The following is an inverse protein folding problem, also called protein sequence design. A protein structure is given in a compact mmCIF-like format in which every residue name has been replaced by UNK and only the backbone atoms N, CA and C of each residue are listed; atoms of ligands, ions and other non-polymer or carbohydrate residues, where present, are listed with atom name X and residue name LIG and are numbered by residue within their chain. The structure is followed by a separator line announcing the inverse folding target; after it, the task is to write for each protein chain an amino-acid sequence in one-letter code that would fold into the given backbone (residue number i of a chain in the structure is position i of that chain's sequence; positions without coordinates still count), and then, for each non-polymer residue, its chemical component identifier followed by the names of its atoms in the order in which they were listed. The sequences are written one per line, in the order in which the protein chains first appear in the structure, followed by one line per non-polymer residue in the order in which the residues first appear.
data_IF_847768492322
#
_entry.id   IF_847768492322
#
_cell.length_a   1.000
_cell.length_b   1.000
_cell.length_c   1.000
_cell.angle_alpha   90.00
_cell.angle_beta   90.00
_cell.angle_gamma   90.00
#
_symmetry.space_group_name_H-M   'P 1'
#
loop_
_entity.id
_entity.type
_entity.pdbx_description
1 polymer ?
#
# COMPACT_ATOMS: atom_id res chain seq x y z
N UNK A 1 -1.18 -21.94 2.48
CA UNK A 1 -1.41 -21.48 3.53
C UNK A 1 -2.68 -20.08 3.42
N UNK A 2 -3.91 -20.24 3.72
CA UNK A 2 -4.55 -18.73 4.26
C UNK A 2 -3.90 -17.64 5.04
N UNK A 3 -2.97 -16.93 4.45
CA UNK A 3 -2.03 -15.74 5.12
C UNK A 3 -3.14 -14.53 5.47
N UNK A 4 -4.12 -14.66 6.54
CA UNK A 4 -4.81 -13.57 7.12
C UNK A 4 -4.01 -12.19 7.33
N UNK A 5 -4.21 -11.18 6.12
CA UNK A 5 -3.38 -9.03 6.53
C UNK A 5 -4.06 -8.94 7.46
N UNK A 6 -3.69 -8.03 8.46
CA UNK A 6 -3.94 -7.28 9.09
C UNK A 6 -3.09 -6.08 8.79
N UNK A 7 -3.57 -4.94 8.08
CA UNK A 7 -3.08 -3.74 7.76
C UNK A 7 -3.29 -2.73 8.92
N UNK A 8 -2.63 -2.28 9.59
CA UNK A 8 -2.87 -0.96 10.67
C UNK A 8 -2.06 -0.17 9.83
N UNK A 9 -3.19 0.86 9.37
CA UNK A 9 -2.83 2.16 9.05
C UNK A 9 -3.17 3.57 9.99
N UNK A 10 -2.04 4.21 10.38
CA UNK A 10 -2.57 5.16 11.44
C UNK A 10 -3.16 6.14 10.55
N UNK A 11 -4.29 7.07 10.52
CA UNK A 11 -5.29 7.49 9.43
C UNK A 11 -3.92 8.93 9.24
N UNK A 12 -4.27 9.85 8.53
CA UNK A 12 -3.81 10.98 7.41
C UNK A 12 -4.32 12.18 7.93
N UNK A 13 -3.70 12.69 9.16
CA UNK A 13 -3.91 13.89 9.81
C UNK A 13 -4.19 15.09 8.34
N UNK A 14 -5.80 15.53 8.20
CA UNK A 14 -5.85 16.64 6.67
C UNK A 14 -4.54 17.87 7.03
N UNK A 15 -3.72 17.82 7.68
CA UNK A 15 -3.15 18.99 7.50
C UNK A 15 -1.66 19.43 6.65
N UNK A 16 -1.64 20.31 6.56
CA UNK A 16 -0.83 21.14 5.79
C UNK A 16 1.00 20.70 6.80
N UNK A 17 1.40 19.91 6.28
CA UNK A 17 2.73 20.01 6.93
C UNK A 17 3.20 18.37 7.14
N UNK A 18 5.17 18.40 7.86
CA UNK A 18 5.33 17.10 7.86
C UNK A 18 4.82 16.51 8.64
N UNK A 19 4.69 14.63 8.36
CA UNK A 19 3.65 13.75 8.75
C UNK A 19 4.60 12.58 8.71
N UNK A 20 4.39 12.17 10.31
CA UNK A 20 4.91 10.51 10.34
C UNK A 20 4.16 9.68 10.64
N UNK A 21 3.73 9.20 9.61
CA UNK A 21 2.87 7.82 9.31
C UNK A 21 3.52 6.69 9.68
N UNK A 22 2.46 5.88 9.91
CA UNK A 22 2.94 4.59 10.69
C UNK A 22 2.23 3.32 9.59
N UNK A 23 2.83 2.49 8.80
CA UNK A 23 2.08 1.48 8.17
C UNK A 23 2.61 0.16 8.83
N UNK A 24 2.07 -0.88 9.44
CA UNK A 24 2.17 -1.93 9.61
C UNK A 24 1.45 -3.43 8.74
N UNK A 25 2.35 -4.05 8.25
CA UNK A 25 1.19 -5.61 7.84
C UNK A 25 1.96 -6.86 8.37
N UNK A 26 0.44 -7.62 8.91
CA UNK A 26 1.01 -8.53 9.35
C UNK A 26 0.46 -9.89 8.70
N UNK A 27 0.96 -11.49 8.03
CA UNK A 27 1.11 -11.87 7.75
C UNK A 27 1.33 -13.57 8.62
N UNK A 28 -0.16 -13.83 8.96
CA UNK A 28 -0.55 -14.93 10.00
C UNK A 28 -0.66 -15.89 9.82
N UNK A 29 -0.11 -17.29 9.18
CA UNK A 29 -0.50 -18.66 9.03
C UNK A 29 -1.10 -19.17 10.56
N UNK A 30 -2.61 -19.01 10.01
CA UNK A 30 -3.10 -19.82 11.32
C UNK A 30 -2.93 -21.02 10.69
N UNK A 31 -2.78 -21.90 10.07
CA UNK A 31 -2.91 -23.10 9.45
C UNK A 31 -1.69 -23.82 10.16
N UNK A 32 -0.39 -23.33 10.49
CA UNK A 32 1.06 -23.20 10.75
C UNK A 32 0.93 -24.12 12.60
N UNK A 33 1.88 -24.69 12.85
CA UNK A 33 2.26 -25.31 14.56
C UNK A 33 2.13 -23.81 15.39
N UNK A 34 1.01 -24.03 16.15
CA UNK A 34 0.93 -22.83 17.43
C UNK A 34 0.43 -21.48 16.15
N UNK A 35 0.23 -21.53 15.12
CA UNK A 35 -0.55 -20.48 14.32
C UNK A 35 0.45 -19.29 14.22
N UNK A 36 1.89 -19.20 14.56
CA UNK A 36 2.66 -18.21 14.27
C UNK A 36 2.43 -17.12 13.07
N UNK A 37 3.12 -15.96 13.66
CA UNK A 37 3.04 -15.11 12.35
C UNK A 37 4.13 -15.18 11.62
N UNK A 38 4.28 -15.72 10.64
CA UNK A 38 5.11 -15.76 8.90
C UNK A 38 5.94 -14.83 8.86
N UNK A 39 5.24 -13.42 9.14
CA UNK A 39 5.89 -11.90 9.03
C UNK A 39 5.14 -10.83 9.23
N UNK A 40 6.03 -10.19 9.47
CA UNK A 40 5.89 -8.76 9.88
C UNK A 40 6.29 -7.45 8.83
N UNK A 41 5.42 -6.68 8.20
CA UNK A 41 6.50 -5.42 7.79
C UNK A 41 6.53 -4.28 8.58
N UNK A 42 7.25 -3.55 8.80
CA UNK A 42 7.52 -2.41 9.54
C UNK A 42 7.69 -1.68 8.84
N UNK A 43 6.77 -0.21 8.08
CA UNK A 43 6.79 0.72 7.50
C UNK A 43 6.53 2.00 8.03
N UNK A 44 7.17 2.73 8.58
CA UNK A 44 7.53 3.89 9.16
C UNK A 44 7.58 4.90 8.07
N UNK A 45 7.34 5.83 7.75
CA UNK A 45 7.18 7.26 7.02
C UNK A 45 7.17 8.50 7.15
N UNK A 46 8.28 9.65 6.70
CA UNK A 46 8.33 10.49 6.89
C UNK A 46 7.77 11.50 5.64
N UNK A 47 6.69 12.41 5.26
CA UNK A 47 6.64 12.35 4.09
C UNK A 47 5.94 13.94 3.87
N UNK A 48 6.18 14.92 3.04
CA UNK A 48 5.78 16.39 2.91
C UNK A 48 4.00 15.95 2.00
N UNK A 49 3.19 16.63 2.14
CA UNK A 49 2.06 16.67 1.30
C UNK A 49 1.79 18.30 0.41
N UNK A 50 2.36 17.59 -1.25
CA UNK A 50 2.00 18.98 -2.05
C UNK A 50 0.59 19.26 -1.91
N UNK A 51 0.32 20.55 -1.88
CA UNK A 51 -1.23 21.22 -1.83
C UNK A 51 -1.46 20.91 -3.16
N UNK A 52 -3.05 20.30 -3.24
CA UNK A 52 -3.51 20.12 -4.27
C UNK A 52 -4.42 21.18 -4.85
N UNK A 53 -3.53 22.01 -6.40
CA UNK A 53 -4.20 22.63 -6.78
C UNK A 53 -5.05 22.59 -8.11
N UNK A 54 -6.11 22.85 -8.02
CA UNK A 54 -7.10 22.42 -9.30
C UNK A 54 -7.07 23.75 -10.76
N UNK A 55 -7.09 23.14 -11.74
CA UNK A 55 -7.32 23.67 -12.92
C UNK A 55 -8.50 22.97 -13.82
N UNK A 56 -9.41 23.93 -13.54
CA UNK A 56 -10.58 22.77 -14.23
C UNK A 56 -11.45 22.18 -13.00
N UNK A 57 -11.39 21.25 -14.09
CA UNK A 57 -11.90 19.91 -13.23
C UNK A 57 -11.19 19.00 -12.36
N UNK A 58 -9.76 19.03 -13.05
CA UNK A 58 -8.90 18.64 -12.71
C UNK A 58 -8.02 18.67 -11.41
N UNK A 59 -7.84 18.31 -10.40
CA UNK A 59 -7.21 19.09 -9.07
C UNK A 59 -5.64 18.07 -9.04
N UNK A 60 -4.39 18.64 -9.03
CA UNK A 60 -2.97 18.56 -8.69
C UNK A 60 -2.74 18.29 -7.67
N UNK A 61 -2.31 17.50 -6.30
CA UNK A 61 -1.34 17.46 -5.60
C UNK A 61 -0.57 16.50 -5.22
N UNK A 62 -0.13 15.91 -4.60
CA UNK A 62 1.18 14.17 -4.10
C UNK A 62 1.62 14.67 -2.75
N UNK A 63 2.43 13.73 -2.72
CA UNK A 63 3.44 13.80 -1.23
C UNK A 63 5.14 13.63 -2.03
N UNK A 64 5.83 14.09 -1.25
CA UNK A 64 7.26 13.35 -1.39
C UNK A 64 7.83 13.17 -0.32
N UNK A 65 8.80 11.99 0.28
CA UNK A 65 9.00 11.28 1.89
C UNK A 65 9.98 10.35 1.59
N UNK A 66 10.48 10.19 2.63
CA UNK A 66 11.34 9.14 2.61
C UNK A 66 10.74 7.78 3.93
N UNK A 67 10.62 6.58 3.37
CA UNK A 67 10.04 5.64 3.67
C UNK A 67 11.24 4.22 4.46
N UNK A 68 10.95 4.10 5.44
CA UNK A 68 12.23 2.78 5.82
C UNK A 68 10.80 1.49 5.75
N UNK A 69 11.00 0.73 5.13
CA UNK A 69 10.45 -0.86 5.17
C UNK A 69 11.43 -2.20 5.79
N UNK A 70 11.35 -2.41 7.22
CA UNK A 70 12.28 -3.68 7.48
C UNK A 70 11.07 -4.81 7.95
N UNK A 71 11.26 -5.90 8.35
CA UNK A 71 10.60 -7.30 8.64
C UNK A 71 10.96 -7.22 10.16
N UNK A 72 11.93 -6.64 10.92
CA UNK A 72 12.10 -6.46 11.89
C UNK A 72 12.84 -8.36 12.72
N UNK A 73 13.41 -8.77 11.61
CA UNK A 73 14.32 -10.47 11.57
C UNK A 73 15.36 -9.76 11.66
N UNK A 74 16.23 -10.81 12.39
CA UNK A 74 17.62 -10.76 12.44
C UNK A 74 18.01 -11.99 11.03
N UNK A 75 19.44 -12.16 11.31
CA UNK A 75 20.38 -12.99 10.40
C UNK A 75 20.07 -13.01 9.46
N UNK A 76 20.07 -14.37 8.74
CA UNK A 76 19.64 -14.92 7.02
C UNK A 76 18.30 -14.46 6.31
N UNK A 77 17.33 -13.87 7.95
CA UNK A 77 15.88 -13.73 7.43
C UNK A 77 15.37 -12.17 7.51
N UNK A 78 17.07 -11.07 7.49
CA UNK A 78 16.75 -9.87 8.01
C UNK A 78 16.25 -9.48 6.89
N UNK A 79 15.28 -8.33 6.63
CA UNK A 79 15.15 -7.68 5.56
C UNK A 79 15.28 -6.08 5.70
N UNK A 80 15.58 -5.28 5.36
CA UNK A 80 15.23 -4.13 4.82
C UNK A 80 15.76 -3.24 3.82
N UNK A 81 14.63 -2.38 3.53
CA UNK A 81 15.23 -0.98 2.80
C UNK A 81 14.68 0.11 3.24
N UNK A 82 15.37 1.33 2.77
CA UNK A 82 15.00 2.79 2.82
C UNK A 82 14.66 2.92 1.23
N UNK A 83 13.69 4.02 1.50
CA UNK A 83 13.05 4.62 -0.54
C UNK A 83 12.93 5.95 -0.36
N UNK A 84 13.79 7.11 -0.89
CA UNK A 84 13.22 8.05 -1.33
C UNK A 84 12.43 8.22 -2.40
N UNK A 85 10.86 9.30 -2.63
CA UNK A 85 10.18 9.01 -3.28
C UNK A 85 9.45 10.18 -3.46
N UNK A 86 8.75 10.50 -4.51
CA UNK A 86 7.91 11.69 -5.31
C UNK A 86 6.40 10.85 -5.62
N UNK A 87 5.72 11.09 -5.87
CA UNK A 87 4.24 11.06 -6.20
C UNK A 87 3.22 12.07 -6.31
N UNK A 88 3.42 12.52 -7.28
CA UNK A 88 2.27 13.34 -7.80
C UNK A 88 0.88 12.67 -7.79
N UNK A 89 -0.41 13.29 -7.83
CA UNK A 89 -1.64 13.02 -7.79
C UNK A 89 -2.76 13.47 -8.40
N UNK A 90 -2.95 13.00 -9.66
CA UNK A 90 -3.80 13.83 -10.48
C UNK A 90 -5.08 13.34 -9.86
N UNK A 91 -6.44 13.99 -9.78
CA UNK A 91 -8.13 13.49 -9.86
C UNK A 91 -8.67 14.58 -10.09
N UNK A 92 -9.48 13.52 -11.08
CA UNK A 92 -10.92 13.98 -11.89
C UNK A 92 -12.24 13.78 -11.30
N UNK A 93 -13.38 14.33 -11.30
CA UNK A 93 -14.46 13.88 -10.84
C UNK A 93 -14.85 13.14 -12.17
N UNK A 94 -15.70 11.92 -11.93
CA UNK A 94 -16.27 11.35 -13.13
C UNK A 94 -18.02 11.49 -12.88
N UNK A 95 -18.82 12.17 -12.63
CA UNK A 95 -20.68 12.13 -12.55
C UNK A 95 -19.98 12.34 -10.72
N UNK A 96 -20.66 10.96 -10.35
CA UNK A 96 -20.55 11.16 -8.94
C UNK A 96 -18.97 10.32 -8.21
N UNK A 97 -18.36 9.86 -8.98
CA UNK A 97 -17.06 9.39 -9.16
C UNK A 97 -16.25 10.14 -8.79
N UNK A 98 -14.88 9.59 -8.42
CA UNK A 98 -13.80 10.47 -8.55
C UNK A 98 -12.56 9.39 -8.92
N UNK A 99 -11.54 9.87 -9.60
CA UNK A 99 -10.66 9.02 -10.52
C UNK A 99 -8.91 9.70 -10.05
N UNK A 100 -8.26 9.04 -9.01
CA UNK A 100 -7.62 9.19 -8.67
C UNK A 100 -6.00 8.50 -9.47
N UNK A 101 -5.25 9.29 -10.21
CA UNK A 101 -3.90 8.33 -10.24
C UNK A 101 -2.93 9.37 -10.04
N UNK A 102 -1.90 8.48 -9.36
CA UNK A 102 -0.57 8.73 -8.77
C UNK A 102 0.96 8.09 -9.22
N UNK A 103 1.49 8.24 -10.36
CA UNK A 103 2.73 8.09 -10.18
C UNK A 103 3.62 8.12 -9.28
N UNK A 104 4.62 6.90 -8.96
CA UNK A 104 5.25 7.32 -8.12
C UNK A 104 6.81 6.59 -8.58
N UNK A 105 7.83 7.65 -8.41
CA UNK A 105 9.39 7.08 -8.65
C UNK A 105 10.24 6.95 -7.27
N UNK A 106 10.61 6.21 -6.68
CA UNK A 106 11.21 5.85 -5.38
C UNK A 106 12.80 5.37 -5.99
N UNK A 107 13.94 6.14 -5.15
CA UNK A 107 14.86 5.97 -4.65
C UNK A 107 15.57 5.57 -4.26
N UNK A 108 15.98 3.93 -3.73
CA UNK A 108 16.76 3.01 -2.71
C UNK A 108 17.91 3.90 -2.25
N UNK A 109 17.31 4.28 -0.96
CA UNK A 109 18.80 5.36 -0.04
C UNK A 109 19.56 4.09 0.80
N UNK A 110 20.96 4.16 1.56
CA UNK A 110 21.36 3.58 1.93
C UNK A 110 21.64 2.08 1.75
N UNK A 111 22.32 1.30 2.38
CA UNK A 111 22.32 -0.29 2.02
C UNK A 111 21.40 -1.23 1.78
N UNK A 112 21.56 -2.50 1.11
CA UNK A 112 20.45 -3.44 0.74
C UNK A 112 21.27 -4.53 0.91
N UNK A 113 22.26 -4.82 2.34
CA UNK A 113 22.67 -5.64 2.24
C UNK A 113 21.49 -7.22 2.50
N UNK A 114 20.83 -6.81 3.13
CA UNK A 114 20.14 -7.86 3.47
C UNK A 114 19.23 -8.63 2.40
N UNK A 115 18.99 -7.73 1.15
CA UNK A 115 18.05 -7.66 0.41
C UNK A 115 18.89 -7.16 -1.18
N UNK A 116 20.13 -7.87 -1.79
CA UNK A 116 20.64 -6.98 -2.35
C UNK A 116 20.21 -6.36 -3.88
N UNK A 117 19.20 -7.60 -4.44
CA UNK A 117 18.76 -7.55 -5.66
C UNK A 117 17.15 -7.59 -5.33
N UNK A 118 16.44 -6.46 -4.54
CA UNK A 118 15.30 -6.26 -4.14
C UNK A 118 14.50 -4.99 -5.30
N UNK A 119 15.94 -4.58 -6.07
CA UNK A 119 15.59 -3.49 -6.92
C UNK A 119 14.88 -4.25 -8.47
N UNK A 120 15.46 -5.72 -8.76
CA UNK A 120 15.17 -6.60 -9.72
C UNK A 120 13.52 -6.99 -9.71
N UNK A 121 13.29 -7.04 -8.57
CA UNK A 121 11.78 -7.09 -8.41
C UNK A 121 10.77 -6.28 -7.86
N UNK A 122 10.96 -5.15 -7.25
CA UNK A 122 10.37 -3.91 -6.82
C UNK A 122 10.19 -3.31 -7.63
N UNK A 123 11.22 -3.14 -8.60
CA UNK A 123 11.40 -1.40 -10.14
C UNK A 123 11.53 -0.69 -8.65
N UNK A 124 11.55 0.82 -9.86
CA UNK A 124 11.59 1.64 -9.03
C UNK A 124 10.54 2.78 -9.56
N UNK A 125 9.55 1.64 -9.86
CA UNK A 125 8.14 2.39 -10.64
C UNK A 125 6.98 1.93 -9.75
N UNK A 126 6.04 2.79 -9.62
CA UNK A 126 5.07 2.40 -8.99
C UNK A 126 3.69 3.52 -9.13
N UNK A 127 2.50 2.79 -9.73
CA UNK A 127 1.14 3.93 -9.72
C UNK A 127 0.37 3.19 -8.65
N UNK A 128 -0.51 4.62 -8.06
CA UNK A 128 -1.36 4.38 -7.34
C UNK A 128 -2.93 4.89 -8.24
N UNK A 129 -3.49 3.72 -8.30
CA UNK A 129 -4.81 4.55 -8.90
C UNK A 129 -6.21 4.16 -8.21
N UNK A 130 -7.05 4.97 -7.39
CA UNK A 130 -8.32 4.85 -7.32
C UNK A 130 -9.39 5.28 -7.88
N UNK A 131 -10.60 4.70 -7.98
CA UNK A 131 -11.77 5.03 -8.28
C UNK A 131 -13.11 4.97 -7.29
N UNK A 132 -13.51 5.87 -7.15
CA UNK A 132 -14.55 5.70 -6.26
C UNK A 132 -15.34 6.39 -6.00
N UNK A 133 -16.34 5.85 -5.00
CA UNK A 133 -17.45 7.55 -4.44
C UNK A 133 -16.96 7.29 -3.12
N UNK A 134 -17.08 8.72 -2.58
CA UNK A 134 -17.03 8.85 -0.98
C UNK A 134 -18.02 7.77 -0.09
N UNK A 135 -19.32 7.61 -0.62
CA UNK A 135 -20.17 7.32 0.51
C UNK A 135 -20.49 6.12 0.31
N UNK A 136 -19.75 5.51 -0.92
CA UNK A 136 -19.79 4.05 -1.93
C UNK A 136 -18.86 3.27 -1.81
N UNK A 137 -18.83 2.49 -3.24
CA UNK A 137 -17.98 1.60 -3.68
C UNK A 137 -16.22 2.65 -4.24
N UNK A 138 -15.70 1.97 -3.48
CA UNK A 138 -14.38 2.34 -3.89
C UNK A 138 -13.19 1.33 -4.14
N UNK A 139 -12.50 1.06 -5.81
CA UNK A 139 -11.68 0.17 -5.83
C UNK A 139 -10.33 0.92 -6.05
N UNK A 140 -9.51 0.78 -4.88
CA UNK A 140 -8.00 1.20 -4.83
C UNK A 140 -7.25 0.27 -5.25
N UNK A 141 -5.50 0.43 -6.30
CA UNK A 141 -4.78 -0.35 -6.71
C UNK A 141 -3.67 0.83 -6.14
N UNK A 142 -2.51 -0.01 -6.36
CA UNK A 142 -0.92 -0.30 -5.95
C UNK A 142 -0.38 -1.32 -6.90
N UNK A 143 0.36 -0.66 -7.92
CA UNK A 143 0.66 -1.71 -8.77
C UNK A 143 2.10 -1.07 -9.10
N UNK A 144 3.58 -2.24 -8.89
CA UNK A 144 4.88 -2.11 -9.24
C UNK A 144 5.01 -2.40 -10.36
N UNK A 145 6.52 -1.79 -11.24
CA UNK A 145 6.38 -2.12 -12.42
C UNK A 145 8.55 -1.89 -12.28
N UNK A 146 9.15 -2.95 -13.13
CA UNK A 146 10.33 -3.23 -12.94
C UNK A 146 10.83 -3.11 -14.47
N UNK A 147 10.84 -2.32 -15.82
CA UNK A 147 11.01 -2.44 -16.79
C UNK A 147 12.33 -3.21 -17.24
N UNK A 148 13.34 -3.11 -16.33
CA UNK A 148 14.41 -3.88 -17.13
C UNK A 148 14.44 -5.26 -16.78
N UNK A 149 13.75 -5.87 -15.59
CA UNK A 149 13.38 -7.02 -15.35
C UNK A 149 12.16 -7.85 -15.74
N UNK A 150 11.16 -6.83 -15.85
CA UNK A 150 10.08 -7.40 -16.45
C UNK A 150 8.99 -8.33 -15.17
N UNK A 151 9.62 -7.81 -14.16
CA UNK A 151 9.13 -8.03 -13.16
C UNK A 151 8.14 -6.95 -12.53
N UNK A 152 6.80 -7.37 -11.01
CA UNK A 152 6.32 -6.15 -10.67
C UNK A 152 5.35 -7.19 -9.88
N UNK A 153 4.67 -6.01 -9.41
CA UNK A 153 3.10 -6.53 -8.69
C UNK A 153 1.78 -5.64 -9.14
N UNK A 154 0.79 -6.41 -8.47
CA UNK A 154 -0.46 -5.61 -8.42
C UNK A 154 -1.09 -5.55 -7.28
N UNK A 155 -1.51 -4.87 -6.65
CA UNK A 155 -2.65 -5.06 -4.99
C UNK A 155 -3.24 -3.88 -5.70
N UNK A 156 -4.78 -5.02 -4.93
CA UNK A 156 -6.32 -4.27 -5.69
C UNK A 156 -6.97 -4.48 -4.58
N UNK A 157 -7.73 -3.13 -3.99
CA UNK A 157 -8.53 -3.32 -3.00
C UNK A 157 -9.94 -3.18 -3.13
N UNK A 158 -11.12 -3.43 -3.38
CA UNK A 158 -12.21 -2.90 -3.55
C UNK A 158 -13.18 -2.75 -2.29
N UNK A 159 -13.57 -1.90 -2.00
CA UNK A 159 -14.25 -1.71 -0.62
C UNK A 159 -15.75 -1.28 -0.37
N UNK A 160 -16.27 -1.53 0.59
CA UNK A 160 -17.85 -0.62 0.00
C UNK A 160 -18.03 -0.66 2.28
N UNK A 161 -19.00 0.08 2.16
CA UNK A 161 -19.78 1.07 3.71
C UNK A 161 -20.80 0.04 4.10
N UNK A 162 -20.55 -0.47 5.65
CA UNK A 162 -21.24 -1.78 5.77
C UNK A 162 -22.54 -1.31 6.56
N UNK A 163 -22.77 -0.32 7.15
CA UNK A 163 -23.92 0.71 7.10
C UNK A 163 -25.02 0.99 5.57
N UNK A 164 -24.40 0.47 4.66
CA UNK A 164 -25.33 0.59 3.32
C UNK A 164 -25.68 -0.90 3.09
N UNK A 165 -25.04 -1.91 3.46
CA UNK A 165 -25.57 -3.41 3.83
C UNK A 165 -26.77 -3.58 4.61
N UNK A 166 -26.23 -3.57 5.92
CA UNK A 166 -26.73 -3.70 6.89
C UNK A 166 -27.29 -2.56 8.04
N UNK A 167 -28.43 -2.69 8.38
CA UNK A 167 -28.59 -1.02 9.36
C UNK A 167 -27.86 -1.33 10.87
N UNK A 168 -26.52 -0.45 10.72
CA UNK A 168 -26.05 -0.28 11.61
C UNK A 168 -25.34 1.17 11.63
N UNK A 169 -25.09 1.62 13.00
CA UNK A 169 -23.98 3.17 13.05
C UNK A 169 -22.95 2.94 13.59
N UNK A 170 -22.68 1.51 12.75
CA UNK A 170 -20.70 1.45 12.68
C UNK A 170 -20.28 2.01 11.75
N UNK A 171 -19.29 2.69 11.40
CA UNK A 171 -18.31 3.44 10.34
C UNK A 171 -17.24 2.36 10.10
N UNK A 172 -17.80 1.11 9.40
CA UNK A 172 -16.77 -0.01 9.27
C UNK A 172 -16.98 0.11 7.61
N UNK A 173 -16.15 -1.03 7.18
CA UNK A 173 -15.95 -1.29 5.83
C UNK A 173 -15.99 -2.24 5.47
N UNK A 174 -16.39 -3.08 4.80
CA UNK A 174 -16.14 -4.32 4.38
C UNK A 174 -14.85 -4.21 2.82
N UNK A 175 -14.10 -4.71 2.91
CA UNK A 175 -13.19 -5.23 1.66
C UNK A 175 -12.71 -6.97 0.98
N UNK A 176 -12.87 -6.29 -0.09
CA UNK A 176 -11.54 -7.61 -0.93
C UNK A 176 -10.48 -7.44 -1.48
N UNK A 177 -9.52 -7.67 -1.31
CA UNK A 177 -8.38 -7.99 -1.61
C UNK A 177 -7.64 -8.67 -2.46
N UNK A 178 -7.05 -8.66 -3.64
CA UNK A 178 -6.19 -9.26 -4.95
C UNK A 178 -4.71 -8.79 -4.97
N UNK A 179 -4.05 -9.52 -4.55
CA UNK A 179 -2.50 -9.45 -4.34
C UNK A 179 -2.15 -10.22 -5.81
N UNK A 180 -1.03 -10.01 -6.79
CA UNK A 180 -0.33 -10.68 -8.08
C UNK A 180 0.54 -10.16 -8.59
N UNK A 181 2.16 -11.16 -8.08
CA UNK A 181 3.49 -10.77 -8.05
C UNK A 181 4.11 -11.14 -7.32
N UNK A 182 5.11 -9.95 -7.32
CA UNK A 182 6.78 -10.32 -6.61
C UNK A 182 6.08 -9.40 -5.37
N UNK A 183 7.24 -9.58 -4.19
CA UNK A 183 7.33 -8.77 -2.94
C UNK A 183 6.36 -8.40 -2.26
N UNK A 184 5.30 -9.35 -2.03
CA UNK A 184 3.46 -9.04 -0.94
C UNK A 184 4.23 -8.74 -0.06
N UNK A 185 5.27 -9.46 0.81
CA UNK A 185 6.20 -8.49 1.80
C UNK A 185 7.58 -8.71 1.54
N UNK A 186 8.74 -8.24 2.31
CA UNK A 186 9.83 -7.84 2.51
C UNK A 186 10.50 -9.57 2.76
N UNK A 187 9.93 -10.34 3.36
CA UNK A 187 10.84 -11.56 3.61
C UNK A 187 10.74 -12.63 2.20
N UNK A 188 9.71 -12.35 1.35
CA UNK A 188 9.53 -13.35 0.15
C UNK A 188 9.84 -11.67 -0.88
N UNK A 189 10.32 -11.06 -0.54
CA UNK A 189 10.25 -9.90 -2.04
C UNK A 189 10.93 -10.37 -2.98
N UNK A 190 11.37 -11.92 -3.28
CA UNK A 190 11.86 -12.46 -4.46
C UNK A 190 10.89 -13.41 -4.86
N UNK A 191 9.77 -13.49 -4.06
CA UNK A 191 9.01 -15.17 -4.68
C UNK A 191 7.72 -14.13 -5.18
N UNK A 192 6.84 -14.80 -6.50
CA UNK A 192 5.95 -14.81 -7.14
C UNK A 192 4.70 -15.40 -6.47
N UNK A 193 3.43 -14.59 -5.89
CA UNK A 193 2.53 -14.87 -5.53
C UNK A 193 1.29 -14.38 -5.77
N UNK A 194 0.17 -14.72 -5.48
CA UNK A 194 -1.33 -14.77 -6.14
C UNK A 194 -2.12 -15.05 -4.30
N UNK A 195 -2.84 -13.99 -4.48
CA UNK A 195 -3.60 -13.68 -2.76
C UNK A 195 -4.86 -13.10 -3.26
N UNK A 196 -5.92 -13.80 -2.38
CA UNK A 196 -7.14 -12.94 -2.33
C UNK A 196 -7.20 -12.94 -0.40
N UNK A 197 -8.06 -11.97 -0.68
CA UNK A 197 -8.33 -11.77 1.01
C UNK A 197 -10.13 -11.22 1.06
N UNK A 198 -10.62 -11.71 2.19
CA UNK A 198 -11.90 -10.62 2.36
C UNK A 198 -11.10 -9.84 3.97
N UNK A 199 -12.16 -8.97 4.18
CA UNK A 199 -12.13 -8.13 6.06
C UNK A 199 -12.45 -7.17 5.84
N UNK A 200 -12.59 -6.66 7.19
CA UNK A 200 -13.02 -5.22 7.35
C UNK A 200 -12.30 -4.30 8.27
N UNK A 201 -12.29 -2.96 7.74
CA UNK A 201 -11.82 -2.11 7.90
C UNK A 201 -12.39 -0.60 8.75
N UNK A 202 -11.42 0.10 9.39
CA UNK A 202 -12.45 1.13 10.13
C UNK A 202 -12.19 2.55 9.68
N UNK A 203 -11.32 2.10 8.62
CA UNK A 203 -10.54 3.53 7.68
C UNK A 203 -10.28 3.37 6.68
N UNK A 204 -11.01 3.70 5.31
CA UNK A 204 -10.59 3.68 4.09
C UNK A 204 -10.33 4.95 3.44
#
# INVERSE_FOLDING_TARGET
SPCSIFVLQHGQNRSFGPTGPYTQRLFWDLGGDSSPFRNIDFMPELFYLLPAVSKGTLAFGGQAGLRHESNGRDGLASRSLNTLYVQPVATIPIGDYKLSLGPRYSFYVGDLEDNPDVKRYRGHTSLFAEFGRDDGLRLTTNSRINFSSGKGAIDAELSYPLDKIVDTNLNVYVFGQAFAGYGENLLDYDRKATRLRLGVAIVR
#
